data_IF_158650854359
#
_entry.id   IF_158650854359
#
_cell.length_a   1.000
_cell.length_b   1.000
_cell.length_c   1.000
_cell.angle_alpha   90.00
_cell.angle_beta   90.00
_cell.angle_gamma   90.00
#
_symmetry.space_group_name_H-M   'P 1'
#
loop_
_entity.id
_entity.type
_entity.pdbx_description
1 polymer ?
#
# COMPACT_ATOMS: atom_id res chain seq x y z
N UNK A 1 29.65 31.36 31.50
CA UNK A 1 29.03 31.09 30.18
C UNK A 1 29.77 29.75 29.12
N UNK A 2 29.11 28.60 29.24
CA UNK A 2 29.37 27.22 28.78
C UNK A 2 28.93 27.00 27.75
N UNK A 3 29.98 27.18 26.70
CA UNK A 3 29.76 26.93 24.94
C UNK A 3 29.37 25.37 24.73
N UNK A 4 28.34 24.96 24.36
CA UNK A 4 28.22 23.80 23.82
C UNK A 4 28.42 23.68 22.05
N UNK A 5 29.54 22.70 22.25
CA UNK A 5 30.25 22.80 20.98
C UNK A 5 28.87 21.52 20.56
N UNK A 6 28.17 21.28 19.31
CA UNK A 6 27.72 19.60 19.14
C UNK A 6 29.15 18.80 18.05
N UNK A 7 28.87 18.00 18.88
CA UNK A 7 29.67 16.68 17.99
C UNK A 7 28.87 16.36 16.60
N UNK A 8 29.35 15.88 16.08
CA UNK A 8 28.84 15.81 14.61
C UNK A 8 28.39 14.30 15.11
N UNK A 9 27.64 13.65 14.15
CA UNK A 9 27.43 11.88 14.59
C UNK A 9 28.25 11.47 13.25
N UNK A 10 29.69 11.05 13.64
CA UNK A 10 30.61 10.18 13.09
C UNK A 10 29.83 8.93 12.55
N UNK A 11 29.17 8.80 11.45
CA UNK A 11 29.21 7.27 10.82
C UNK A 11 30.74 6.71 11.09
N UNK A 12 30.79 5.94 12.05
CA UNK A 12 31.76 4.89 11.61
C UNK A 12 31.63 3.51 11.37
N UNK A 13 31.82 4.06 9.70
CA UNK A 13 31.92 2.90 9.14
C UNK A 13 33.42 2.36 9.12
N UNK A 14 33.65 1.31 9.73
CA UNK A 14 35.28 0.57 9.83
C UNK A 14 36.00 1.09 8.91
N UNK A 15 37.29 1.55 9.31
CA UNK A 15 38.64 1.75 8.78
C UNK A 15 39.21 0.76 8.72
N UNK A 16 39.01 -0.20 7.38
CA UNK A 16 40.36 -1.23 7.44
C UNK A 16 41.65 -0.35 7.12
N UNK A 17 42.76 -0.68 7.55
CA UNK A 17 44.36 -0.07 7.43
C UNK A 17 44.39 -0.17 5.59
N UNK A 18 45.51 1.01 5.70
CA UNK A 18 46.41 1.23 4.30
C UNK A 18 45.89 0.62 2.58
N UNK A 19 45.71 1.38 2.30
CA UNK A 19 45.45 1.35 0.71
C UNK A 19 44.19 2.09 0.31
N UNK A 20 44.16 4.13 -0.66
CA UNK A 20 43.70 5.00 -1.15
C UNK A 20 44.30 5.25 -2.58
N UNK A 21 43.60 5.60 -3.16
CA UNK A 21 42.34 4.88 -4.06
C UNK A 21 42.48 4.63 -5.57
N UNK A 22 42.14 3.76 -5.76
CA UNK A 22 42.38 3.71 -7.46
C UNK A 22 40.37 3.12 -8.03
N UNK A 23 40.58 4.52 -8.55
CA UNK A 23 39.42 4.41 -9.56
C UNK A 23 39.45 3.68 -10.73
N UNK A 24 39.13 2.53 -10.90
CA UNK A 24 38.62 2.25 -12.24
C UNK A 24 38.98 0.70 -12.51
N UNK A 25 39.15 -0.21 -10.94
CA UNK A 25 38.97 -1.78 -11.30
C UNK A 25 37.40 -1.86 -11.10
N UNK A 26 37.03 -2.73 -11.90
CA UNK A 26 35.59 -3.20 -12.00
C UNK A 26 34.48 -3.10 -10.53
N UNK A 27 35.58 -3.20 -9.55
CA UNK A 27 34.48 -3.50 -8.23
C UNK A 27 33.82 -1.96 -8.08
N UNK A 28 34.54 -1.00 -8.52
CA UNK A 28 33.42 0.34 -7.98
C UNK A 28 32.51 0.39 -8.76
N UNK A 29 32.53 0.26 -10.00
CA UNK A 29 31.71 -0.15 -11.31
C UNK A 29 30.25 -1.25 -10.93
N UNK A 30 31.20 -2.54 -10.16
CA UNK A 30 30.08 -3.20 -10.11
C UNK A 30 29.29 -2.91 -8.99
N UNK A 31 29.95 -2.29 -8.13
CA UNK A 31 29.12 -1.70 -6.62
C UNK A 31 28.03 -0.23 -6.91
N UNK A 32 28.87 0.44 -7.97
CA UNK A 32 27.96 1.31 -8.08
C UNK A 32 26.60 1.07 -8.92
N UNK A 33 26.79 -0.15 -10.09
CA UNK A 33 25.82 -0.84 -10.88
C UNK A 33 24.77 -1.56 -9.70
N UNK A 34 25.22 -1.96 -9.31
CA UNK A 34 24.22 -2.46 -7.73
C UNK A 34 23.34 -1.70 -7.09
N UNK A 35 23.87 -0.43 -6.49
CA UNK A 35 23.78 0.38 -5.85
C UNK A 35 22.46 1.17 -6.91
N UNK A 36 23.16 1.75 -7.60
CA UNK A 36 21.75 2.34 -8.74
C UNK A 36 20.69 1.41 -9.26
N UNK A 37 21.00 0.11 -9.27
CA UNK A 37 20.16 -0.50 -9.77
C UNK A 37 18.94 -0.19 -8.84
N UNK A 38 19.51 -0.68 -7.79
CA UNK A 38 18.69 -0.93 -6.26
C UNK A 38 17.47 0.81 -6.20
N UNK A 39 18.91 2.01 -6.31
CA UNK A 39 17.79 3.09 -5.57
C UNK A 39 16.50 3.47 -7.26
N UNK A 40 17.00 3.01 -8.02
CA UNK A 40 15.71 2.49 -9.73
C UNK A 40 15.11 2.42 -9.02
N UNK A 41 15.02 0.99 -8.52
CA UNK A 41 14.08 0.00 -8.77
C UNK A 41 13.10 0.67 -7.10
N UNK A 42 13.75 1.52 -5.85
CA UNK A 42 13.02 1.76 -4.44
C UNK A 42 12.31 3.20 -4.96
N UNK A 43 13.07 3.81 -6.16
CA UNK A 43 12.08 5.38 -6.52
C UNK A 43 11.04 4.74 -7.75
N UNK A 44 11.37 3.67 -8.58
CA UNK A 44 9.97 2.86 -9.18
C UNK A 44 9.07 2.74 -8.61
N UNK A 45 9.43 1.63 -7.61
CA UNK A 45 8.40 1.14 -6.84
C UNK A 45 7.75 1.96 -5.43
N UNK A 46 8.10 3.46 -5.31
CA UNK A 46 7.58 4.17 -4.58
C UNK A 46 6.85 5.12 -5.64
N UNK A 47 7.12 5.10 -7.12
CA UNK A 47 6.15 5.81 -7.81
C UNK A 47 5.00 4.88 -8.12
N UNK A 48 5.39 3.86 -8.57
CA UNK A 48 3.91 2.68 -8.80
C UNK A 48 3.32 2.93 -7.33
N UNK A 49 3.73 2.98 -6.38
CA UNK A 49 2.81 3.25 -4.86
C UNK A 49 2.12 4.30 -4.82
N UNK A 50 2.27 5.42 -5.39
CA UNK A 50 2.15 6.81 -4.98
C UNK A 50 0.30 6.78 -6.09
N UNK A 51 0.75 6.46 -7.20
CA UNK A 51 -0.46 6.07 -8.03
C UNK A 51 -1.36 4.98 -7.62
N UNK A 52 -1.09 4.35 -7.02
CA UNK A 52 -2.14 3.13 -6.75
C UNK A 52 -2.70 4.06 -4.47
N UNK A 53 -1.72 4.72 -4.55
CA UNK A 53 -2.58 5.47 -3.16
C UNK A 53 -3.47 6.50 -3.99
N UNK A 54 -3.10 6.84 -5.07
CA UNK A 54 -4.38 7.57 -5.80
C UNK A 54 -5.84 7.34 -6.08
N UNK A 55 -5.22 6.06 -6.68
CA UNK A 55 -6.28 5.02 -7.25
C UNK A 55 -7.46 4.37 -6.28
N UNK A 56 -6.63 4.53 -5.18
CA UNK A 56 -7.28 3.52 -4.00
C UNK A 56 -7.96 5.29 -3.00
N UNK A 57 -7.36 6.30 -3.21
CA UNK A 57 -8.22 7.25 -2.51
C UNK A 57 -9.52 7.32 -3.27
N UNK A 58 -9.59 7.62 -4.46
CA UNK A 58 -10.73 7.66 -5.76
C UNK A 58 -11.53 6.70 -5.22
N UNK A 59 -10.96 5.07 -5.30
CA UNK A 59 -11.96 4.13 -4.92
C UNK A 59 -12.40 4.48 -2.89
N UNK A 60 -11.68 5.02 -2.58
CA UNK A 60 -12.45 5.24 -1.11
C UNK A 60 -13.55 6.20 -1.05
N UNK A 61 -13.26 7.18 -1.97
CA UNK A 61 -14.64 8.42 -2.29
C UNK A 61 -15.80 7.90 -2.82
N UNK A 62 -15.27 7.02 -3.86
CA UNK A 62 -16.72 6.15 -4.45
C UNK A 62 -17.39 5.42 -3.34
N UNK A 63 -16.69 4.68 -2.60
CA UNK A 63 -17.19 3.70 -1.83
C UNK A 63 -17.74 4.43 -0.30
N UNK A 64 -17.34 5.52 0.09
CA UNK A 64 -18.35 6.38 0.98
C UNK A 64 -19.68 7.10 0.16
N UNK A 65 -19.50 7.38 -0.74
CA UNK A 65 -20.44 8.04 -1.77
C UNK A 65 -21.62 6.97 -2.18
N UNK A 66 -21.15 6.16 -2.49
CA UNK A 66 -22.05 4.77 -2.30
C UNK A 66 -22.73 4.34 -0.91
N UNK A 67 -21.98 4.25 0.30
CA UNK A 67 -22.48 4.12 1.10
C UNK A 67 -23.23 5.39 1.90
N UNK A 68 -23.29 6.80 1.47
CA UNK A 68 -24.13 7.74 1.63
C UNK A 68 -25.80 7.34 1.14
N UNK A 69 -25.21 7.30 -0.54
CA UNK A 69 -26.54 7.07 -1.17
C UNK A 69 -27.31 5.98 -0.72
N UNK A 70 -26.64 4.49 -0.29
CA UNK A 70 -27.20 3.72 0.56
C UNK A 70 -27.93 3.66 1.68
N UNK A 71 -27.39 5.06 2.66
CA UNK A 71 -27.85 5.53 3.86
C UNK A 71 -29.15 6.09 3.39
N UNK A 72 -29.20 7.11 2.25
CA UNK A 72 -30.14 8.13 1.94
C UNK A 72 -31.37 7.14 1.92
N UNK A 73 -31.56 5.72 1.22
CA UNK A 73 -32.78 4.86 0.56
C UNK A 73 -33.33 4.27 1.90
N UNK A 74 -32.89 4.15 3.03
CA UNK A 74 -33.59 3.63 4.15
C UNK A 74 -32.35 3.24 5.07
N UNK A 75 -32.82 3.41 6.18
CA UNK A 75 -32.61 3.22 7.63
C UNK A 75 -31.46 1.79 7.85
N UNK A 76 -31.52 1.19 6.94
CA UNK A 76 -30.85 -0.22 7.03
C UNK A 76 -28.97 0.19 6.48
N UNK A 77 -28.43 0.51 7.26
CA UNK A 77 -27.18 0.89 7.37
C UNK A 77 -26.39 -0.51 7.44
N UNK A 78 -25.51 -1.15 6.69
CA UNK A 78 -24.98 -1.79 7.23
C UNK A 78 -23.44 -1.94 8.31
N UNK A 79 -23.41 -2.35 8.99
CA UNK A 79 -22.27 -2.05 9.76
C UNK A 79 -20.81 -2.75 9.50
N UNK A 80 -20.92 -3.45 8.57
CA UNK A 80 -19.99 -4.06 7.92
C UNK A 80 -19.44 -3.12 6.67
N UNK A 81 -20.37 -2.64 6.21
CA UNK A 81 -19.54 -1.46 5.30
C UNK A 81 -19.25 -0.15 5.78
N UNK A 82 -19.40 0.25 6.97
CA UNK A 82 -19.25 1.44 7.63
C UNK A 82 -18.01 1.32 8.26
N UNK A 83 -17.71 0.00 9.32
CA UNK A 83 -16.56 -0.66 9.30
C UNK A 83 -15.37 -0.35 8.36
N UNK A 84 -15.99 -1.17 6.88
CA UNK A 84 -14.96 -1.34 5.99
C UNK A 84 -14.17 -0.13 5.48
N UNK A 85 -15.36 1.15 5.33
CA UNK A 85 -14.88 2.23 4.96
C UNK A 85 -14.08 3.22 5.77
N UNK A 86 -14.28 2.74 7.32
CA UNK A 86 -13.86 3.35 8.36
C UNK A 86 -12.05 2.91 8.54
N UNK A 87 -11.90 1.73 8.35
CA UNK A 87 -11.12 0.42 8.33
C UNK A 87 -10.00 1.12 7.17
N UNK A 88 -10.97 1.23 5.83
CA UNK A 88 -9.81 1.57 4.42
C UNK A 88 -9.26 3.39 4.74
N UNK A 89 -10.19 4.47 4.74
CA UNK A 89 -9.72 5.47 5.65
C UNK A 89 -8.32 5.59 6.20
N UNK A 90 -8.33 4.73 7.44
CA UNK A 90 -7.44 4.60 8.64
C UNK A 90 -6.24 3.84 7.77
N UNK A 91 -6.29 3.06 6.89
CA UNK A 91 -5.21 2.21 6.57
C UNK A 91 -4.38 3.11 5.55
N UNK A 92 -5.12 4.36 4.46
CA UNK A 92 -4.62 5.30 3.98
C UNK A 92 -3.85 6.22 4.01
N UNK A 93 -4.16 6.62 5.41
CA UNK A 93 -3.26 7.40 6.23
C UNK A 93 -1.99 6.65 6.70
N UNK A 94 -2.44 5.31 6.92
CA UNK A 94 -1.11 5.32 7.64
C UNK A 94 -0.43 4.97 6.27
N UNK A 95 -0.72 4.50 5.28
CA UNK A 95 0.56 4.07 4.05
C UNK A 95 0.65 5.15 3.31
N UNK A 96 -0.06 6.58 3.50
CA UNK A 96 0.56 7.89 2.76
C UNK A 96 1.62 8.50 3.85
N UNK A 97 1.52 8.31 4.98
CA UNK A 97 2.53 8.70 6.41
C UNK A 97 3.68 7.67 6.20
N UNK A 98 3.56 6.37 6.15
CA UNK A 98 4.45 5.11 5.89
C UNK A 98 5.24 5.62 4.67
N UNK A 99 5.01 5.57 3.26
CA UNK A 99 5.63 5.95 2.22
C UNK A 99 6.28 7.32 2.19
N UNK A 100 5.77 8.24 2.86
CA UNK A 100 6.20 9.98 2.66
C UNK A 100 7.93 9.38 4.34
N UNK A 101 7.53 8.53 4.63
CA UNK A 101 8.70 8.79 5.85
C UNK A 101 9.65 7.41 5.53
N UNK A 102 9.57 6.90 4.71
CA UNK A 102 10.14 5.57 3.93
C UNK A 102 9.96 4.22 4.82
N UNK A 103 9.12 4.29 5.49
CA UNK A 103 8.93 3.42 7.16
C UNK A 103 8.30 2.04 6.56
N UNK A 104 9.34 0.99 6.89
CA UNK A 104 8.99 -0.42 6.33
C UNK A 104 7.81 -1.02 7.12
N UNK A 105 7.90 -0.45 8.67
CA UNK A 105 6.93 -0.88 9.42
C UNK A 105 5.13 -0.13 9.16
N UNK A 106 5.50 1.00 9.09
CA UNK A 106 3.78 1.38 8.71
C UNK A 106 3.45 0.96 7.03
N UNK A 107 4.06 0.57 5.99
CA UNK A 107 4.02 0.42 4.98
C UNK A 107 3.05 -1.66 4.98
N UNK A 108 4.30 -1.97 6.45
CA UNK A 108 3.66 -3.40 6.37
C UNK A 108 2.06 -3.60 7.04
N UNK A 109 2.13 -2.32 8.17
CA UNK A 109 0.51 -2.24 8.98
C UNK A 109 -0.31 -1.50 7.77
N UNK A 110 -0.55 -1.35 6.88
CA UNK A 110 -0.74 -0.62 5.81
C UNK A 110 -1.48 -1.50 5.37
N UNK A 111 -0.93 -2.71 4.72
CA UNK A 111 -1.07 -3.81 4.08
C UNK A 111 -2.00 -4.89 5.14
N UNK A 112 -1.65 -4.84 6.14
CA UNK A 112 -2.26 -5.67 7.27
C UNK A 112 -3.62 -5.06 7.42
N UNK A 113 -3.83 -3.92 7.76
CA UNK A 113 -5.02 -3.19 8.01
C UNK A 113 -5.81 -3.05 6.18
N UNK A 114 -5.21 -2.66 5.20
CA UNK A 114 -6.26 -2.70 3.93
C UNK A 114 -6.60 -4.21 3.66
N UNK A 115 -5.95 -5.22 4.04
CA UNK A 115 -6.29 -6.50 3.91
C UNK A 115 -7.70 -6.76 4.63
N UNK A 116 -7.66 -6.26 5.84
CA UNK A 116 -9.31 -6.60 6.83
C UNK A 116 -10.44 -6.02 6.38
N UNK A 117 -9.85 -4.55 5.75
CA UNK A 117 -10.89 -3.86 5.18
C UNK A 117 -11.33 -4.25 3.61
N UNK A 118 -10.95 -4.88 3.34
CA UNK A 118 -10.99 -5.84 1.84
C UNK A 118 -11.97 -6.96 2.16
N UNK A 119 -11.48 -7.51 3.37
CA UNK A 119 -12.49 -8.95 3.77
C UNK A 119 -13.38 -8.39 4.61
N UNK A 120 -13.20 -7.40 5.26
CA UNK A 120 -14.95 -6.83 5.47
C UNK A 120 -15.97 -6.10 4.25
N UNK A 121 -15.13 -5.32 3.49
CA UNK A 121 -16.09 -5.42 1.99
C UNK A 121 -16.71 -6.24 1.66
N UNK A 122 -15.81 -7.87 0.91
CA UNK A 122 -16.35 -9.16 0.48
C UNK A 122 -17.42 -9.70 1.65
N UNK A 123 -17.38 -9.60 2.94
CA UNK A 123 -18.41 -9.74 4.04
C UNK A 123 -19.42 -9.39 3.44
N UNK A 124 -19.38 -7.91 3.65
CA UNK A 124 -20.83 -7.06 3.34
C UNK A 124 -21.38 -7.92 1.96
N UNK A 125 -20.45 -7.89 0.91
CA UNK A 125 -21.55 -8.36 -0.01
C UNK A 125 -22.09 -9.70 -0.67
N UNK A 126 -21.64 -10.50 0.70
CA UNK A 126 -21.88 -11.85 0.93
C UNK A 126 -22.91 -11.80 2.09
N UNK A 127 -23.36 -10.86 2.52
CA UNK A 127 -24.24 -10.40 3.61
C UNK A 127 -25.56 -10.30 3.18
N UNK A 128 -25.26 -9.13 1.83
CA UNK A 128 -26.36 -8.46 1.00
C UNK A 128 -26.85 -9.41 -0.12
N UNK A 129 -26.35 -10.99 0.23
CA UNK A 129 -26.94 -11.85 -1.48
C UNK A 129 -26.46 -11.02 -2.59
N UNK A 130 -26.20 -9.76 -2.69
CA UNK A 130 -25.34 -9.62 -4.04
C UNK A 130 -24.84 -10.23 -4.90
N UNK A 131 -23.74 -10.27 -4.07
CA UNK A 131 -22.08 -11.61 -4.48
C UNK A 131 -22.74 -13.11 -4.99
N UNK A 132 -23.94 -13.45 -4.15
CA UNK A 132 -23.96 -14.82 -4.24
C UNK A 132 -25.66 -14.82 -6.01
N UNK A 133 -26.00 -13.60 -6.02
CA UNK A 133 -26.96 -13.25 -7.01
C UNK A 133 -26.15 -13.27 -8.46
N UNK A 134 -24.95 -12.29 -8.46
CA UNK A 134 -24.07 -12.77 -9.90
C UNK A 134 -23.60 -13.86 -10.15
N UNK A 135 -22.89 -14.63 -9.20
CA UNK A 135 -22.15 -15.70 -9.83
C UNK A 135 -23.37 -16.69 -9.67
N UNK A 136 -24.36 -16.95 -9.14
CA UNK A 136 -24.95 -18.02 -9.02
C UNK A 136 -26.11 -17.56 -10.10
N UNK A 137 -26.69 -16.63 -10.22
CA UNK A 137 -28.04 -16.67 -11.46
C UNK A 137 -27.04 -16.01 -12.85
N UNK A 138 -26.48 -15.60 -12.82
CA UNK A 138 -25.75 -15.49 -14.43
C UNK A 138 -26.96 -14.53 -15.38
N UNK A 139 -28.09 -13.53 -14.27
CA UNK A 139 -28.88 -12.56 -15.18
C UNK A 139 -28.48 -11.64 -15.00
N UNK A 140 -27.46 -10.80 -15.55
CA UNK A 140 -27.29 -9.15 -15.73
C UNK A 140 -27.78 -8.65 -16.05
N UNK A 141 -29.07 -9.07 -16.51
CA UNK A 141 -30.53 -8.07 -16.95
C UNK A 141 -31.22 -8.32 -15.83
N UNK A 142 -30.91 -9.02 -14.89
CA UNK A 142 -31.62 -8.55 -13.80
C UNK A 142 -31.47 -8.15 -12.52
N UNK A 143 -30.26 -7.31 -12.87
CA UNK A 143 -29.19 -6.62 -11.83
C UNK A 143 -29.45 -4.96 -12.27
N UNK A 144 -29.78 -4.44 -11.12
CA UNK A 144 -29.69 -2.53 -11.05
C UNK A 144 -28.53 -2.82 -11.09
N UNK A 145 -28.46 -1.05 -12.56
CA UNK A 145 -27.28 -0.94 -12.46
C UNK A 145 -26.47 -0.14 -11.12
N UNK A 146 -27.16 0.16 -9.79
CA UNK A 146 -26.45 -0.21 -9.25
C UNK A 146 -25.93 -0.72 -8.40
N UNK A 147 -26.55 -2.08 -8.48
CA UNK A 147 -25.56 -3.52 -7.86
C UNK A 147 -24.67 -3.55 -8.35
N UNK A 148 -24.62 -3.60 -9.70
CA UNK A 148 -23.33 -3.76 -10.88
C UNK A 148 -22.41 -2.49 -10.53
N UNK A 149 -22.58 -1.76 -10.18
CA UNK A 149 -21.60 -0.23 -9.82
C UNK A 149 -20.96 -0.90 -8.71
N UNK A 150 -21.91 -1.71 -7.27
CA UNK A 150 -20.89 -2.38 -6.09
C UNK A 150 -20.38 -3.10 -6.57
N UNK A 151 -20.60 -4.05 -7.23
CA UNK A 151 -19.57 -5.35 -8.15
C UNK A 151 -18.54 -4.54 -8.38
N UNK A 152 -18.65 -4.31 -9.55
CA UNK A 152 -17.49 -3.41 -10.05
C UNK A 152 -16.33 -2.87 -9.14
N UNK A 153 -17.16 -1.98 -8.38
CA UNK A 153 -16.19 -1.38 -7.40
C UNK A 153 -15.72 -2.17 -6.45
N UNK A 154 -16.41 -3.23 -5.97
CA UNK A 154 -15.79 -4.62 -5.01
C UNK A 154 -14.73 -4.63 -5.61
N UNK A 155 -14.86 -5.50 -6.84
CA UNK A 155 -13.65 -6.03 -7.77
C UNK A 155 -12.44 -5.00 -8.36
N UNK A 156 -12.86 -3.96 -8.46
CA UNK A 156 -11.61 -3.00 -8.57
C UNK A 156 -11.03 -2.70 -7.64
N UNK A 157 -11.42 -3.07 -5.90
CA UNK A 157 -10.61 -2.84 -4.76
C UNK A 157 -10.06 -4.13 -4.40
N UNK A 158 -10.72 -5.06 -4.98
CA UNK A 158 -9.79 -6.15 -5.13
C UNK A 158 -8.51 -6.43 -5.72
N UNK A 159 -8.94 -5.60 -6.90
CA UNK A 159 -7.20 -5.59 -7.86
C UNK A 159 -6.73 -4.91 -7.64
N UNK A 160 -6.97 -3.74 -7.02
CA UNK A 160 -5.92 -2.55 -6.21
C UNK A 160 -4.96 -3.37 -5.08
N UNK A 161 -5.72 -4.49 -4.59
CA UNK A 161 -5.07 -5.12 -2.78
C UNK A 161 -3.72 -6.13 -3.70
N UNK A 162 -4.44 -6.65 -4.72
CA UNK A 162 -3.74 -7.29 -5.19
C UNK A 162 -2.20 -7.12 -6.18
N UNK A 163 -1.99 -5.23 -6.34
CA UNK A 163 -1.51 -4.83 -7.05
C UNK A 163 -0.14 -4.38 -5.42
N UNK A 164 -1.16 -4.34 -4.30
CA UNK A 164 -0.64 -3.58 -2.86
C UNK A 164 0.51 -4.76 -2.59
N UNK A 165 0.06 -6.46 -2.67
CA UNK A 165 0.55 -7.17 -2.43
C UNK A 165 1.73 -7.49 -3.03
N UNK A 166 2.04 -7.13 -4.20
CA UNK A 166 2.66 -7.56 -5.46
C UNK A 166 3.84 -6.27 -5.04
N UNK A 167 3.56 -5.41 -4.94
CA UNK A 167 4.45 -3.70 -5.02
C UNK A 167 5.12 -3.71 -3.70
N UNK A 168 3.99 -3.80 -2.68
CA UNK A 168 4.85 -3.51 -1.13
C UNK A 168 6.23 -4.69 -0.73
N UNK A 169 5.91 -5.78 -0.99
CA UNK A 169 6.88 -6.82 -0.44
C UNK A 169 8.61 -6.14 -1.65
N UNK A 170 8.61 -6.37 -2.49
CA UNK A 170 9.11 -5.95 -3.16
C UNK A 170 9.92 -4.61 -2.98
N UNK A 171 9.17 -3.27 -2.46
CA UNK A 171 9.77 -2.32 -2.46
C UNK A 171 10.38 -2.24 -0.94
N UNK A 172 10.00 -2.93 0.00
CA UNK A 172 10.22 -3.26 1.55
C UNK A 172 11.98 -3.99 1.65
N UNK A 173 12.10 -4.99 0.18
CA UNK A 173 12.97 -5.74 0.35
C UNK A 173 13.89 -4.80 0.36
N UNK A 174 13.88 -4.30 -1.10
CA UNK A 174 14.47 -3.37 -1.80
C UNK A 174 14.99 -2.08 -0.43
N UNK A 175 14.34 -1.70 0.53
CA UNK A 175 14.27 -0.31 1.50
C UNK A 175 15.37 -0.96 2.97
N UNK A 176 15.19 -2.48 2.83
CA UNK A 176 15.58 -2.73 4.07
C UNK A 176 16.28 -4.07 3.82
N UNK A 177 17.91 -4.33 3.20
CA UNK A 177 18.32 -5.11 2.50
C UNK A 177 18.50 -5.91 4.23
N UNK A 178 18.74 -7.51 3.95
CA UNK A 178 18.50 -8.68 4.85
C UNK A 178 20.04 -8.24 5.48
N UNK A 179 20.53 -7.80 6.62
CA UNK A 179 21.92 -8.12 6.96
C UNK A 179 22.35 -9.35 6.57
N UNK A 180 23.55 -9.57 5.95
CA UNK A 180 24.05 -10.89 5.94
C UNK A 180 24.54 -11.09 7.25
N UNK A 181 24.06 -12.36 7.37
CA UNK A 181 24.78 -13.05 8.34
C UNK A 181 26.27 -13.47 7.91
N UNK A 182 27.56 -12.74 8.19
CA UNK A 182 28.39 -13.26 7.81
C UNK A 182 29.01 -14.13 8.71
#
# INVERSE_FOLDING_TARGET
MLQISPEHIMQQRRSSPAGRPSGTDGSDFSYRMVVDSRYTKVAKGKSHLKALFALQTVSQVIGSLLLWVSASQGPELNRFAVLSVSIGFISLIIGHIGQRRSQVNLLRAYTFISCIATAFSIARMVTNDVLLKVIHYKNVEALTNYELLKVAHLLFGVVLQIFVFIIVPSLVRNMSPPKRSQ
#
